data_IF_823996337673
#
_entry.id   IF_823996337673
#
_cell.length_a   1.000
_cell.length_b   1.000
_cell.length_c   1.000
_cell.angle_alpha   90.00
_cell.angle_beta   90.00
_cell.angle_gamma   90.00
#
_symmetry.space_group_name_H-M   'P 1'
#
loop_
_entity.id
_entity.type
_entity.pdbx_description
1 polymer ?
#
# COMPACT_ATOMS: atom_id res chain seq x y z
N UNK A 1 28.04 -4.28 5.63
CA UNK A 1 26.81 -3.73 5.24
C UNK A 1 26.20 -5.24 5.13
N UNK A 2 24.69 -5.50 5.35
CA UNK A 2 24.02 -6.36 5.08
C UNK A 2 23.19 -6.22 3.33
N UNK A 3 23.58 -6.84 2.94
CA UNK A 3 22.98 -6.23 1.69
C UNK A 3 21.94 -7.21 1.63
N UNK A 4 20.79 -6.44 1.66
CA UNK A 4 19.27 -7.06 1.71
C UNK A 4 18.83 -6.80 0.33
N UNK A 5 18.38 -8.00 0.21
CA UNK A 5 18.26 -8.08 -1.36
C UNK A 5 16.64 -7.23 -1.43
N UNK A 6 16.85 -6.57 -2.68
CA UNK A 6 16.47 -5.46 -3.42
C UNK A 6 14.33 -5.73 -3.07
N UNK A 7 13.91 -7.05 -3.61
CA UNK A 7 12.82 -7.23 -3.42
C UNK A 7 11.87 -7.65 -2.17
N UNK A 8 12.80 -7.66 -1.51
CA UNK A 8 12.52 -8.41 0.28
C UNK A 8 12.15 -6.91 0.82
N UNK A 9 13.04 -5.95 0.61
CA UNK A 9 13.08 -4.77 1.49
C UNK A 9 11.98 -4.28 0.36
N UNK A 10 11.87 -4.10 -0.54
CA UNK A 10 10.46 -3.61 -1.30
C UNK A 10 9.12 -4.53 -0.45
N UNK A 11 9.04 -5.62 -0.22
CA UNK A 11 8.28 -6.31 0.82
C UNK A 11 7.73 -5.69 1.80
N UNK A 12 8.81 -5.64 2.68
CA UNK A 12 9.12 -4.69 3.82
C UNK A 12 8.14 -3.53 3.95
N UNK A 13 8.64 -2.65 3.04
CA UNK A 13 8.57 -1.14 2.99
C UNK A 13 6.91 -1.46 2.40
N UNK A 14 6.68 -2.37 1.61
CA UNK A 14 5.10 -2.34 1.09
C UNK A 14 3.71 -3.03 2.55
N UNK A 15 4.59 -3.82 3.10
CA UNK A 15 3.76 -4.28 4.06
C UNK A 15 3.65 -3.37 5.84
N UNK A 16 4.91 -2.40 6.07
CA UNK A 16 4.58 -1.48 6.59
C UNK A 16 3.48 -0.67 6.50
N UNK A 17 3.56 0.04 4.96
CA UNK A 17 2.74 0.91 4.64
C UNK A 17 1.31 0.47 4.15
N UNK A 18 0.99 -1.01 4.01
CA UNK A 18 -0.07 -1.09 4.34
C UNK A 18 -1.01 -1.39 5.74
N UNK A 19 0.13 -2.05 7.01
CA UNK A 19 -0.70 -1.68 8.45
C UNK A 19 -0.61 -0.14 8.56
N UNK A 20 -0.27 0.44 8.17
CA UNK A 20 -0.37 1.79 8.20
C UNK A 20 -1.62 2.67 7.69
N UNK A 21 -1.85 1.79 6.07
CA UNK A 21 -2.98 2.57 5.63
C UNK A 21 -4.16 1.56 6.30
N UNK A 22 -3.92 0.32 6.65
CA UNK A 22 -5.17 -0.49 7.29
C UNK A 22 -5.36 0.02 8.64
N UNK A 23 -4.34 0.78 9.44
CA UNK A 23 -5.04 1.13 11.03
C UNK A 23 -5.76 2.17 10.63
N UNK A 24 -5.86 3.06 9.87
CA UNK A 24 -7.43 4.06 9.12
C UNK A 24 -8.66 3.13 9.70
N UNK A 25 -9.62 3.89 10.89
CA UNK A 25 -10.64 4.07 10.84
C UNK A 25 -11.51 3.21 9.09
N UNK A 26 -12.70 2.12 9.05
CA UNK A 26 -13.15 1.66 8.12
C UNK A 26 -13.59 2.98 7.50
N UNK A 27 -14.41 3.49 8.59
CA UNK A 27 -15.15 4.93 8.32
C UNK A 27 -14.55 5.77 7.43
N UNK A 28 -13.19 5.88 7.56
CA UNK A 28 -12.06 7.41 6.81
C UNK A 28 -11.63 6.10 5.81
N UNK A 29 -11.68 5.18 6.17
CA UNK A 29 -11.07 4.52 4.47
C UNK A 29 -12.49 4.66 3.28
N UNK A 30 -13.95 4.30 3.91
CA UNK A 30 -15.15 4.75 3.53
C UNK A 30 -15.18 6.23 2.78
N UNK A 31 -14.59 6.72 3.50
CA UNK A 31 -14.97 8.52 2.94
C UNK A 31 -13.61 8.67 1.81
N UNK A 32 -12.51 7.96 2.07
CA UNK A 32 -11.70 8.12 0.58
C UNK A 32 -11.56 7.08 -0.58
N UNK A 33 -12.70 6.74 -0.21
CA UNK A 33 -12.79 5.23 -1.23
C UNK A 33 -13.76 5.88 -2.34
N UNK A 34 -13.38 5.98 -3.79
CA UNK A 34 -12.34 5.07 -4.36
C UNK A 34 -11.50 5.92 -4.67
N UNK A 35 -10.60 6.43 -3.94
CA UNK A 35 -9.28 7.51 -3.92
C UNK A 35 -8.03 6.57 -3.81
N UNK A 36 -6.98 7.65 -4.85
CA UNK A 36 -5.58 6.93 -4.05
C UNK A 36 -5.00 7.70 -4.14
N UNK A 37 -3.54 7.94 -3.44
CA UNK A 37 -2.52 8.74 -3.40
C UNK A 37 -1.50 8.19 -3.74
N UNK A 38 0.21 8.57 -4.38
CA UNK A 38 1.10 8.34 -4.68
C UNK A 38 2.34 9.35 -3.75
N UNK A 39 3.24 9.25 -3.06
CA UNK A 39 4.32 9.67 -2.99
C UNK A 39 5.04 9.16 -2.67
N UNK A 40 6.35 10.12 -2.25
CA UNK A 40 8.08 9.49 -2.08
C UNK A 40 8.14 8.85 -0.76
N UNK A 41 9.10 8.29 -0.71
CA UNK A 41 9.48 7.69 0.73
C UNK A 41 10.47 7.39 0.55
N UNK A 42 10.95 6.43 1.80
CA UNK A 42 12.26 5.21 2.06
C UNK A 42 11.70 3.80 1.91
N UNK A 43 12.89 2.67 2.02
CA UNK A 43 12.63 1.54 2.52
C UNK A 43 13.07 1.56 3.72
N UNK A 44 12.90 0.20 4.51
CA UNK A 44 13.87 -0.13 5.49
C UNK A 44 15.23 -0.05 5.28
N UNK A 45 15.93 -0.62 4.41
CA UNK A 45 17.49 -0.38 3.86
C UNK A 45 18.11 1.50 3.80
N UNK A 46 16.80 2.16 3.35
CA UNK A 46 17.25 3.63 3.49
C UNK A 46 17.33 3.65 2.05
N UNK A 47 16.76 3.15 0.52
CA UNK A 47 16.61 3.66 -0.53
C UNK A 47 15.18 4.13 -0.59
N UNK A 48 15.52 5.21 -2.02
CA UNK A 48 14.34 5.96 -2.23
C UNK A 48 13.45 5.50 -3.27
N UNK A 49 12.22 5.25 -2.50
CA UNK A 49 11.03 4.58 -3.72
C UNK A 49 9.63 5.71 -3.44
N UNK A 50 9.07 5.15 -4.75
CA UNK A 50 7.64 5.92 -4.29
C UNK A 50 6.44 4.66 -4.02
N UNK A 51 5.75 4.72 -3.47
CA UNK A 51 4.49 4.16 -2.58
C UNK A 51 3.12 4.95 -3.49
N UNK A 52 1.93 4.11 -3.74
CA UNK A 52 1.28 4.41 -4.34
C UNK A 52 0.04 3.51 -3.62
N UNK A 53 -1.27 4.04 -2.89
CA UNK A 53 -1.81 3.44 -2.16
C UNK A 53 -3.06 3.78 -2.65
N UNK A 54 -3.98 2.95 -3.05
CA UNK A 54 -5.33 2.74 -3.52
C UNK A 54 -6.60 2.26 -2.46
N UNK A 55 -7.58 2.73 -2.37
CA UNK A 55 -8.45 2.62 -1.66
C UNK A 55 -9.83 1.99 -2.45
N UNK A 56 -10.30 0.46 -3.14
CA UNK A 56 -11.59 0.07 -4.07
C UNK A 56 -12.22 -0.36 -3.34
N UNK A 57 -13.45 0.52 -3.64
CA UNK A 57 -14.70 -0.85 -3.62
C UNK A 57 -14.85 -1.99 -3.77
N UNK A 58 -15.11 -2.81 -3.01
CA UNK A 58 -15.12 -4.30 -3.78
C UNK A 58 -16.68 -4.54 -3.98
N UNK A 59 -17.04 -5.06 -5.21
CA UNK A 59 -18.44 -4.85 -5.83
C UNK A 59 -19.22 -3.68 -5.56
N UNK A 60 -20.01 -3.03 -4.48
CA UNK A 60 -20.77 -1.62 -5.01
C UNK A 60 -20.01 -0.85 -4.09
N UNK A 61 -20.37 0.30 -3.66
CA UNK A 61 -19.90 1.44 -3.16
C UNK A 61 -20.83 1.16 -1.68
N UNK A 62 -19.91 1.02 -0.38
CA UNK A 62 -20.02 0.74 0.61
C UNK A 62 -19.93 -0.88 1.18
N UNK A 63 -19.70 -1.48 0.14
CA UNK A 63 -19.35 -2.84 0.70
C UNK A 63 -17.87 -2.75 1.53
N UNK A 64 -17.43 -3.87 0.82
CA UNK A 64 -15.72 -4.11 1.48
C UNK A 64 -14.90 -3.19 0.87
N UNK A 65 -13.91 -3.27 1.20
CA UNK A 65 -12.69 -1.54 0.61
C UNK A 65 -11.51 -3.02 0.65
N UNK A 66 -10.98 -2.97 -0.43
CA UNK A 66 -9.62 -3.18 -0.88
C UNK A 66 -8.81 -2.17 -0.66
N UNK A 67 -7.80 -2.44 0.03
CA UNK A 67 -6.59 -1.75 -0.07
C UNK A 67 -5.58 -2.04 -1.11
N UNK A 68 -4.53 -1.26 -1.66
CA UNK A 68 -3.67 -1.81 -2.88
C UNK A 68 -2.69 -0.78 -2.36
N UNK A 69 -1.20 -1.62 -2.03
CA UNK A 69 -0.35 -0.39 -2.14
C UNK A 69 0.97 -1.31 -2.58
N UNK A 70 1.66 -0.15 -3.52
CA UNK A 70 2.86 -0.59 -4.75
C UNK A 70 3.28 0.25 -3.96
N UNK A 71 4.79 -0.41 -4.15
CA UNK A 71 6.16 0.29 -3.52
C UNK A 71 6.88 -0.13 -4.67
N UNK A 72 7.83 0.90 -5.05
CA UNK A 72 8.67 0.72 -6.64
C UNK A 72 9.44 1.98 -6.70
N UNK A 73 10.49 1.33 -7.25
CA UNK A 73 11.27 2.30 -7.66
C UNK A 73 11.22 3.17 -8.48
N UNK A 74 11.84 4.26 -8.70
CA UNK A 74 10.93 5.77 -9.65
C UNK A 74 10.95 5.19 -10.87
N UNK A 75 12.53 4.58 -11.21
CA UNK A 75 12.73 4.50 -12.52
C UNK A 75 12.22 2.89 -13.21
N UNK A 76 11.66 2.04 -11.93
CA UNK A 76 11.29 0.94 -12.22
C UNK A 76 10.04 0.22 -11.52
N UNK A 77 8.68 0.84 -12.24
CA UNK A 77 7.40 0.32 -11.80
C UNK A 77 7.10 -0.92 -11.83
N UNK A 78 7.15 -1.69 -13.03
CA UNK A 78 7.10 -2.89 -13.40
C UNK A 78 7.66 -3.85 -12.52
N UNK A 79 8.72 -3.96 -11.70
CA UNK A 79 9.59 -4.53 -11.00
C UNK A 79 9.26 -4.05 -9.42
N UNK A 80 7.86 -3.25 -8.94
CA UNK A 80 7.56 -2.83 -8.34
C UNK A 80 6.74 -4.35 -7.28
N UNK A 81 6.50 -4.12 -5.66
CA UNK A 81 5.98 -4.96 -4.71
C UNK A 81 4.55 -4.28 -4.91
N UNK A 82 3.60 -5.00 -4.99
CA UNK A 82 2.22 -4.68 -4.91
C UNK A 82 1.15 -6.03 -3.89
N UNK A 83 0.96 -4.90 -3.05
CA UNK A 83 0.45 -5.87 -1.84
C UNK A 83 -0.60 -5.25 -1.76
N UNK A 84 -2.46 -6.40 -1.05
CA UNK A 84 -3.47 -6.31 -1.47
C UNK A 84 -4.13 -6.56 0.14
N UNK A 85 -5.08 -5.74 0.65
CA UNK A 85 -5.81 -6.12 1.51
C UNK A 85 -7.15 -5.65 1.66
N UNK A 86 -7.77 -6.89 1.79
CA UNK A 86 -9.75 -6.51 1.97
C UNK A 86 -10.20 -6.18 3.66
N UNK A 87 -10.79 -5.14 3.40
CA UNK A 87 -10.82 -5.15 5.23
C UNK A 87 -12.60 -5.00 4.75
N UNK A 88 -13.17 -6.01 5.42
CA UNK A 88 -14.28 -6.40 5.70
C UNK A 88 -15.44 -5.38 6.65
N UNK A 89 -16.62 -5.32 6.09
CA UNK A 89 -17.62 -4.56 7.26
C UNK A 89 -17.34 -5.35 8.58
N UNK A 90 -17.23 -4.14 9.41
CA UNK A 90 -17.44 -4.69 10.71
C UNK A 90 -18.67 -4.61 10.83
N UNK A 91 -19.07 -6.22 11.64
CA UNK A 91 -20.46 -6.44 12.31
C UNK A 91 -21.33 -5.71 13.08
#
# INVERSE_FOLDING_TARGET
MAHIDPQLDLTEAAEEEMERACSLGRRDMAACTPWGDTYEGYTPAGRDVCFERNYLWVGEPGGDICVEVVVYFPEAYESGVRVTRTVGREE
#
